data_IF_995533144234
#
_entry.id   IF_995533144234
#
_cell.length_a   1.000
_cell.length_b   1.000
_cell.length_c   1.000
_cell.angle_alpha   90.00
_cell.angle_beta   90.00
_cell.angle_gamma   90.00
#
_symmetry.space_group_name_H-M   'P 1'
#
loop_
_entity.id
_entity.type
_entity.pdbx_description
1 polymer ?
#
# COMPACT_ATOMS: atom_id res chain seq x y z
N UNK A 1 22.30 -12.77 -22.23
CA UNK A 1 22.51 -13.50 -20.86
C UNK A 1 22.06 -12.77 -19.92
N UNK A 2 21.79 -13.69 -18.41
CA UNK A 2 21.17 -13.59 -17.07
C UNK A 2 22.11 -12.13 -16.62
N UNK A 3 21.29 -11.34 -16.41
CA UNK A 3 21.88 -10.14 -15.55
C UNK A 3 22.07 -10.29 -13.91
N UNK A 4 23.33 -10.10 -13.58
CA UNK A 4 23.88 -10.57 -12.18
C UNK A 4 23.86 -9.25 -11.11
N UNK A 5 23.34 -9.06 -10.50
CA UNK A 5 23.51 -7.75 -9.49
C UNK A 5 24.68 -7.80 -7.95
N UNK A 6 25.94 -7.37 -7.85
CA UNK A 6 26.54 -7.52 -7.53
C UNK A 6 26.99 -6.29 -6.67
N UNK A 7 26.56 -6.59 -5.05
CA UNK A 7 26.99 -5.33 -4.55
C UNK A 7 28.70 -5.37 -3.86
N UNK A 8 29.64 -4.45 -4.54
CA UNK A 8 30.89 -4.56 -4.57
C UNK A 8 31.36 -3.50 -3.12
N UNK A 9 31.93 -3.81 -1.82
CA UNK A 9 33.03 -3.10 -1.14
C UNK A 9 34.30 -3.37 -1.55
N UNK A 10 34.62 -2.02 -1.45
CA UNK A 10 36.85 -2.73 -1.17
C UNK A 10 37.27 -1.68 -0.31
N UNK A 11 38.38 -2.73 0.69
CA UNK A 11 38.64 -1.83 1.82
C UNK A 11 39.98 -2.00 1.59
N UNK A 12 40.61 -1.01 2.36
CA UNK A 12 42.33 -1.25 2.40
C UNK A 12 42.71 -1.96 3.28
N UNK A 13 43.72 -2.57 2.99
CA UNK A 13 44.62 -3.38 4.25
C UNK A 13 46.02 -3.18 3.90
N UNK A 14 46.64 -2.48 5.00
CA UNK A 14 48.45 -2.90 4.81
C UNK A 14 48.40 -3.83 5.74
N UNK A 15 49.38 -4.49 5.14
CA UNK A 15 50.22 -5.84 5.69
C UNK A 15 51.09 -5.41 6.58
N UNK A 16 51.25 -5.56 7.73
CA UNK A 16 52.39 -5.43 8.78
C UNK A 16 53.34 -5.33 8.72
N UNK A 17 53.79 -6.64 7.87
CA UNK A 17 54.95 -7.73 7.93
C UNK A 17 56.06 -7.19 6.59
N UNK A 18 55.06 -6.64 5.39
CA UNK A 18 56.34 -5.77 4.20
C UNK A 18 55.29 -4.35 4.26
N UNK A 19 54.69 -3.55 4.96
CA UNK A 19 54.08 -2.20 5.11
C UNK A 19 53.46 -2.11 3.73
N UNK A 20 53.20 -3.26 2.78
CA UNK A 20 52.57 -2.81 1.59
C UNK A 20 50.89 -2.78 1.88
N UNK A 21 50.32 -1.87 0.83
CA UNK A 21 49.21 -1.71 0.71
C UNK A 21 48.39 -2.43 -0.20
N UNK A 22 47.55 -2.96 0.56
CA UNK A 22 46.80 -4.45 -0.37
C UNK A 22 45.25 -3.89 -0.24
N UNK A 23 44.15 -4.51 -1.32
CA UNK A 23 42.76 -4.64 -1.55
C UNK A 23 42.01 -5.94 -0.84
N UNK A 24 41.22 -5.47 -0.20
CA UNK A 24 40.11 -6.44 -0.22
C UNK A 24 39.04 -6.27 -0.50
N UNK A 25 38.55 -7.25 -1.31
CA UNK A 25 37.01 -6.63 -1.71
C UNK A 25 36.27 -7.97 -1.10
N UNK A 26 34.79 -7.64 -0.80
CA UNK A 26 33.99 -8.05 -0.14
C UNK A 26 32.98 -7.99 -1.76
N UNK A 27 32.18 -8.94 -2.13
CA UNK A 27 31.45 -9.18 -2.84
C UNK A 27 29.85 -9.83 -2.46
N UNK A 28 28.48 -9.25 -2.82
CA UNK A 28 27.73 -10.13 -2.31
C UNK A 28 26.56 -9.91 -3.47
N UNK A 29 26.21 -11.14 -4.08
CA UNK A 29 25.16 -11.33 -4.60
C UNK A 29 23.76 -10.54 -4.31
N UNK A 30 23.20 -10.16 -5.27
CA UNK A 30 22.34 -9.16 -4.80
C UNK A 30 21.08 -9.22 -5.73
N UNK A 31 21.01 -9.85 -6.53
CA UNK A 31 20.21 -10.78 -7.62
C UNK A 31 18.97 -10.26 -7.36
N UNK A 32 18.78 -12.08 -6.39
CA UNK A 32 17.25 -12.38 -6.12
C UNK A 32 16.63 -11.46 -5.41
N UNK A 33 17.62 -10.24 -4.18
CA UNK A 33 16.51 -9.97 -3.40
C UNK A 33 15.90 -8.12 -4.26
N UNK A 34 17.07 -8.14 -5.62
CA UNK A 34 16.37 -7.04 -6.55
C UNK A 34 15.43 -7.22 -7.32
N UNK A 35 15.95 -8.72 -8.03
CA UNK A 35 14.61 -9.25 -8.87
C UNK A 35 13.00 -9.06 -7.78
N UNK A 36 13.15 -9.60 -6.74
CA UNK A 36 11.89 -9.78 -6.00
C UNK A 36 11.57 -8.61 -5.42
N UNK A 37 12.80 -7.61 -5.12
CA UNK A 37 11.88 -6.09 -4.74
C UNK A 37 11.21 -5.55 -5.85
N UNK A 38 12.42 -5.87 -7.06
CA UNK A 38 11.29 -5.41 -8.58
C UNK A 38 9.77 -5.90 -8.94
N UNK A 39 9.92 -7.29 -8.90
CA UNK A 39 8.43 -7.63 -9.29
C UNK A 39 7.36 -7.31 -8.03
N UNK A 40 7.80 -7.38 -6.69
CA UNK A 40 7.20 -6.65 -6.03
C UNK A 40 6.76 -5.44 -6.25
N UNK A 41 7.07 -4.42 -6.77
CA UNK A 41 7.06 -2.90 -7.03
C UNK A 41 6.13 -2.56 -8.30
N UNK A 42 6.54 -3.76 -9.39
CA UNK A 42 5.77 -3.54 -10.56
C UNK A 42 4.37 -4.25 -9.97
N UNK A 43 4.09 -5.29 -9.37
CA UNK A 43 2.63 -5.88 -8.91
C UNK A 43 1.78 -4.85 -8.43
N UNK A 44 2.21 -4.04 -7.49
CA UNK A 44 2.14 -3.34 -6.35
C UNK A 44 1.55 -1.83 -7.65
N UNK A 45 2.48 -1.75 -8.51
CA UNK A 45 2.10 -0.45 -9.61
C UNK A 45 0.91 -0.83 -10.31
N UNK A 46 0.98 -2.36 -10.85
CA UNK A 46 0.22 -2.32 -12.06
C UNK A 46 -1.32 -2.69 -10.77
N UNK A 47 -1.29 -3.22 -9.88
CA UNK A 47 -2.92 -3.41 -8.66
C UNK A 47 -3.04 -1.73 -8.47
N UNK A 48 -2.12 -1.17 -8.11
CA UNK A 48 -2.18 0.72 -7.33
C UNK A 48 -3.50 1.38 -9.12
N UNK A 49 -2.84 0.89 -9.74
CA UNK A 49 -3.17 1.70 -11.26
C UNK A 49 -4.91 0.94 -11.84
N UNK A 50 -4.69 -0.53 -12.05
CA UNK A 50 -6.30 -0.88 -11.88
C UNK A 50 -7.58 0.13 -10.94
N UNK A 51 -7.32 -0.59 -9.82
CA UNK A 51 -8.10 0.54 -8.75
C UNK A 51 -8.23 1.89 -9.07
N UNK A 52 -7.15 2.51 -9.58
CA UNK A 52 -7.60 3.79 -9.75
C UNK A 52 -8.13 4.50 -10.51
N UNK A 53 -8.11 3.23 -11.73
CA UNK A 53 -8.33 3.95 -13.13
C UNK A 53 -10.16 3.08 -13.08
N UNK A 54 -10.43 2.25 -12.23
CA UNK A 54 -12.17 1.39 -12.41
C UNK A 54 -12.94 3.05 -12.32
N UNK A 55 -14.18 3.16 -12.68
CA UNK A 55 -14.72 4.30 -12.32
C UNK A 55 -15.75 3.47 -11.34
N UNK A 56 -15.25 3.43 -10.00
CA UNK A 56 -16.22 2.95 -8.72
C UNK A 56 -15.38 3.08 -7.44
N UNK A 57 -16.13 2.98 -6.51
CA UNK A 57 -15.03 3.98 -5.42
C UNK A 57 -14.90 2.53 -4.76
N UNK A 58 -13.93 2.55 -4.46
CA UNK A 58 -12.62 0.75 -3.90
C UNK A 58 -12.25 1.34 -2.49
N UNK A 59 -11.96 1.03 -1.57
CA UNK A 59 -11.74 0.94 -0.20
C UNK A 59 -11.28 -0.48 0.62
N UNK A 60 -10.47 -0.70 0.84
CA UNK A 60 -9.61 -1.87 1.69
C UNK A 60 -9.77 -1.40 3.20
N UNK A 61 -9.94 -2.28 4.37
CA UNK A 61 -10.01 -1.68 6.13
C UNK A 61 -9.63 -3.14 6.42
N UNK A 62 -9.19 -2.54 7.73
CA UNK A 62 -9.11 -3.44 8.54
C UNK A 62 -9.79 -3.63 9.26
N UNK A 63 -9.30 -5.09 10.35
CA UNK A 63 -10.56 -5.78 11.16
C UNK A 63 -11.60 -4.12 11.81
N UNK A 64 -10.14 -3.18 12.39
CA UNK A 64 -10.85 -2.04 13.63
C UNK A 64 -11.64 -1.64 12.28
N UNK A 65 -11.54 -1.26 11.23
CA UNK A 65 -12.33 -0.55 10.67
C UNK A 65 -11.55 0.83 10.09
N UNK A 66 -10.18 0.83 10.31
CA UNK A 66 -9.38 1.38 9.75
C UNK A 66 -8.92 1.27 8.06
N UNK A 67 -9.01 2.35 7.08
CA UNK A 67 -8.49 2.18 6.13
C UNK A 67 -7.22 2.09 5.17
N UNK A 68 -7.22 0.99 4.60
CA UNK A 68 -5.72 0.63 4.24
C UNK A 68 -5.43 0.84 2.72
N UNK A 69 -6.67 1.42 1.92
CA UNK A 69 -6.71 1.43 0.50
C UNK A 69 -7.90 2.44 0.65
N UNK A 70 -7.55 3.35 -0.44
CA UNK A 70 -8.89 4.28 -0.82
C UNK A 70 -8.17 4.44 -2.47
N UNK A 71 -9.24 4.45 -3.48
CA UNK A 71 -8.75 4.56 -5.09
C UNK A 71 -8.82 5.94 -5.46
N UNK A 72 -8.17 6.02 -6.45
CA UNK A 72 -8.66 7.90 -6.96
C UNK A 72 -9.88 8.29 -6.93
N UNK A 73 -10.70 7.72 -7.39
CA UNK A 73 -12.30 7.88 -7.90
C UNK A 73 -13.13 8.39 -6.46
N UNK A 74 -12.83 7.52 -5.33
CA UNK A 74 -13.52 7.91 -4.18
C UNK A 74 -13.19 9.29 -3.67
N UNK A 75 -11.49 9.52 -3.51
CA UNK A 75 -10.54 10.22 -2.84
C UNK A 75 -11.15 11.62 -4.06
N UNK A 76 -11.70 11.64 -5.15
CA UNK A 76 -12.30 12.47 -5.51
C UNK A 76 -13.55 12.86 -5.40
N UNK A 77 -14.13 12.19 -5.34
CA UNK A 77 -15.58 12.55 -5.29
C UNK A 77 -15.92 13.19 -3.71
N UNK A 78 -14.78 13.25 -2.76
CA UNK A 78 -14.84 13.60 -1.35
C UNK A 78 -13.97 14.52 -1.36
N UNK A 79 -13.22 15.45 -2.42
CA UNK A 79 -12.16 16.45 -2.45
C UNK A 79 -11.16 15.94 -1.66
N UNK A 80 -10.34 14.97 -1.62
CA UNK A 80 -9.64 14.30 -0.48
C UNK A 80 -8.26 13.88 -0.67
N UNK A 81 -7.40 13.84 0.30
CA UNK A 81 -6.08 12.91 -0.06
C UNK A 81 -6.32 11.78 0.81
N UNK A 82 -5.39 10.87 -0.25
CA UNK A 82 -5.21 9.59 0.53
C UNK A 82 -4.76 9.48 2.08
N UNK A 83 -4.04 10.45 2.17
CA UNK A 83 -3.08 10.71 3.49
C UNK A 83 -4.38 11.32 4.71
N UNK A 84 -5.82 11.62 4.38
CA UNK A 84 -6.52 12.14 4.82
C UNK A 84 -7.64 10.96 5.85
N UNK A 85 -7.39 9.90 4.29
CA UNK A 85 -8.31 8.34 4.81
C UNK A 85 -6.97 7.25 5.81
N UNK A 86 -6.06 7.31 5.06
CA UNK A 86 -5.34 5.79 5.55
C UNK A 86 -4.76 5.62 7.15
N UNK A 87 -5.50 4.83 7.66
CA UNK A 87 -4.94 4.70 8.80
C UNK A 87 -6.16 5.19 10.10
N UNK A 88 -7.45 5.69 9.55
CA UNK A 88 -8.48 6.11 10.26
C UNK A 88 -9.69 5.35 9.44
N UNK A 89 -10.70 5.56 10.78
CA UNK A 89 -11.91 4.79 10.63
C UNK A 89 -12.41 6.11 9.71
N UNK A 90 -14.17 5.36 9.12
CA UNK A 90 -15.04 5.91 8.14
C UNK A 90 -15.65 6.98 9.11
N UNK A 91 -16.17 7.01 10.18
CA UNK A 91 -17.09 7.94 10.84
C UNK A 91 -15.63 8.99 11.21
N UNK A 92 -14.66 9.09 11.16
CA UNK A 92 -13.58 10.28 11.09
C UNK A 92 -13.45 11.13 9.82
N UNK A 93 -13.56 10.58 8.82
CA UNK A 93 -13.38 11.02 7.67
C UNK A 93 -13.83 11.33 6.80
N UNK A 94 -15.13 10.59 6.81
CA UNK A 94 -16.30 10.63 5.34
C UNK A 94 -17.27 11.61 6.01
N UNK A 95 -17.30 12.61 5.42
CA UNK A 95 -18.24 13.85 5.79
C UNK A 95 -19.66 13.29 5.43
N UNK A 96 -20.23 12.62 5.44
CA UNK A 96 -21.37 11.55 5.46
C UNK A 96 -22.15 11.83 6.43
N UNK A 97 -23.72 11.84 6.79
CA UNK A 97 -24.86 11.99 7.42
C UNK A 97 -24.79 10.90 8.20
N UNK A 98 -25.32 10.83 9.54
CA UNK A 98 -25.57 9.40 10.82
C UNK A 98 -26.16 8.69 10.49
N UNK A 99 -26.68 8.91 9.44
CA UNK A 99 -27.95 7.80 8.63
C UNK A 99 -26.98 6.88 8.05
N UNK A 100 -26.49 7.59 6.76
CA UNK A 100 -25.33 6.74 5.80
C UNK A 100 -24.13 6.38 6.55
N UNK A 101 -23.69 7.20 7.89
CA UNK A 101 -22.84 6.28 8.65
C UNK A 101 -23.38 4.66 9.12
N UNK A 102 -24.75 4.89 9.83
CA UNK A 102 -25.01 3.43 10.45
C UNK A 102 -25.29 2.51 9.74
N UNK A 103 -25.72 2.84 8.16
CA UNK A 103 -25.80 1.77 7.32
C UNK A 103 -24.41 1.20 6.76
N UNK A 104 -23.22 1.52 6.89
CA UNK A 104 -22.19 1.44 6.45
C UNK A 104 -21.81 0.74 7.64
N UNK A 105 -21.94 0.91 8.99
CA UNK A 105 -20.93 0.30 10.06
C UNK A 105 -21.62 -0.84 10.16
N UNK A 106 -22.91 -0.81 10.05
CA UNK A 106 -23.58 -2.26 10.13
C UNK A 106 -23.25 -3.50 9.13
N UNK A 107 -23.04 -2.58 7.58
CA UNK A 107 -22.74 -3.68 6.79
C UNK A 107 -21.07 -4.24 7.20
N UNK A 108 -20.32 -3.46 7.31
CA UNK A 108 -18.80 -3.54 7.85
C UNK A 108 -18.96 -4.96 8.92
N UNK A 109 -19.48 -4.35 9.64
CA UNK A 109 -19.79 -5.35 11.15
C UNK A 109 -20.62 -7.03 10.47
N UNK A 110 -21.52 -6.74 9.60
CA UNK A 110 -22.18 -8.19 9.38
C UNK A 110 -21.33 -9.16 8.30
N UNK A 111 -20.24 -7.91 7.72
CA UNK A 111 -19.24 -8.54 6.62
C UNK A 111 -18.14 -9.60 7.62
N UNK A 112 -17.81 -8.80 8.96
CA UNK A 112 -16.63 -9.01 9.67
C UNK A 112 -17.27 -10.48 10.58
N UNK A 113 -18.89 -10.51 10.94
CA UNK A 113 -19.34 -11.36 11.78
C UNK A 113 -19.54 -12.81 11.03
N UNK A 114 -20.00 -12.53 9.88
CA UNK A 114 -20.46 -13.99 9.09
C UNK A 114 -19.04 -14.33 7.69
N UNK A 115 -18.23 -13.47 7.73
CA UNK A 115 -17.12 -13.96 6.71
C UNK A 115 -17.89 -14.19 4.92
N UNK A 116 -19.06 -13.46 5.30
CA UNK A 116 -19.36 -13.41 4.13
C UNK A 116 -20.17 -11.73 3.34
N UNK A 117 -19.94 -11.45 2.04
CA UNK A 117 -20.61 -10.40 1.26
C UNK A 117 -21.72 -10.26 1.77
N UNK A 118 -21.87 -8.49 2.27
CA UNK A 118 -23.28 -7.63 2.24
C UNK A 118 -23.40 -6.80 1.15
N UNK A 119 -24.60 -6.92 0.72
CA UNK A 119 -24.92 -5.64 0.08
C UNK A 119 -25.97 -4.81 0.74
N UNK A 120 -25.26 -3.64 0.85
CA UNK A 120 -25.73 -2.44 1.67
C UNK A 120 -27.13 -2.24 0.53
N UNK A 121 -28.03 -1.75 1.53
CA UNK A 121 -29.40 -1.13 0.96
C UNK A 121 -29.36 0.22 0.21
N UNK A 122 -30.33 0.90 -0.71
CA UNK A 122 -29.80 2.09 -0.97
C UNK A 122 -29.45 3.13 -0.18
N UNK A 123 -27.73 3.27 -0.38
CA UNK A 123 -27.42 4.35 0.19
C UNK A 123 -27.18 5.68 -0.25
N UNK A 124 -28.02 6.77 0.36
CA UNK A 124 -27.94 7.89 -0.13
C UNK A 124 -26.57 8.72 0.60
N UNK A 125 -26.02 9.62 -0.38
CA UNK A 125 -25.02 10.38 0.34
C UNK A 125 -25.08 11.68 -0.21
N UNK A 126 -24.50 12.47 0.28
CA UNK A 126 -24.55 14.18 0.05
C UNK A 126 -23.31 14.37 -0.20
N UNK A 127 -22.50 14.75 -1.07
CA UNK A 127 -21.17 14.63 -2.02
C UNK A 127 -20.85 16.36 -1.49
N UNK A 128 -19.54 16.67 -1.29
CA UNK A 128 -18.91 18.03 -1.31
C UNK A 128 -19.29 18.59 -2.76
N UNK A 129 -19.72 19.77 -2.79
CA UNK A 129 -19.90 20.19 -4.09
C UNK A 129 -18.61 20.51 -4.97
#
# INVERSE_FOLDING_TARGET
GTENIFHLRKLPLRIAETGVNALVIVSENMTEAVQSQRELRESQRLLNTIIDTLPHWISVKNRDGHFRIVNAPLLRAFDADAAQFVGRRSEEVLPVDPEAQDVLRRGNKAVLETGAPYTVPELRLRLPD
#
